data_IF_320516794015
#
_entry.id   IF_320516794015
#
_cell.length_a   1.000
_cell.length_b   1.000
_cell.length_c   1.000
_cell.angle_alpha   90.00
_cell.angle_beta   90.00
_cell.angle_gamma   90.00
#
_symmetry.space_group_name_H-M   'P 1'
#
loop_
_entity.id
_entity.type
_entity.pdbx_description
1 polymer ?
#
# COMPACT_ATOMS: atom_id res chain seq x y z
N UNK A 1 14.39 -22.64 6.79
CA UNK A 1 13.26 -21.44 6.49
C UNK A 1 14.13 -20.48 5.25
N UNK A 2 15.55 -20.39 4.92
CA UNK A 2 15.87 -20.06 3.74
C UNK A 2 15.61 -20.17 2.32
N UNK A 3 15.53 -21.47 2.20
CA UNK A 3 15.07 -22.35 1.12
C UNK A 3 13.64 -21.91 0.47
N UNK A 4 12.60 -21.71 1.27
CA UNK A 4 10.87 -21.13 1.10
C UNK A 4 11.19 -19.96 0.88
N UNK A 5 11.92 -19.03 1.50
CA UNK A 5 12.47 -17.46 1.76
C UNK A 5 12.96 -17.72 -0.52
N UNK A 6 13.51 -18.28 -0.79
CA UNK A 6 14.09 -17.73 -2.04
C UNK A 6 13.07 -18.84 -3.35
N UNK A 7 12.52 -19.66 -2.85
CA UNK A 7 11.88 -20.27 -3.59
C UNK A 7 10.18 -18.82 -3.71
N UNK A 8 9.97 -18.60 -2.68
CA UNK A 8 8.90 -17.44 -2.83
C UNK A 8 9.69 -16.48 -3.60
N UNK A 9 10.86 -15.84 -3.60
CA UNK A 9 11.73 -14.66 -4.46
C UNK A 9 11.35 -15.34 -5.64
N UNK A 10 12.04 -16.31 -5.99
CA UNK A 10 11.65 -16.59 -6.94
C UNK A 10 10.33 -16.92 -7.99
N UNK A 11 9.43 -17.31 -7.11
CA UNK A 11 8.07 -17.23 -7.38
C UNK A 11 7.85 -15.83 -8.04
N UNK A 12 7.86 -14.37 -7.20
CA UNK A 12 7.69 -13.30 -7.20
C UNK A 12 8.16 -12.86 -8.48
N UNK A 13 9.23 -13.01 -8.75
CA UNK A 13 9.71 -12.31 -9.42
C UNK A 13 9.37 -13.02 -10.73
N UNK A 14 9.09 -14.69 -10.82
CA UNK A 14 8.46 -14.58 -12.43
C UNK A 14 7.14 -14.30 -11.93
N UNK A 15 6.30 -13.94 -11.74
CA UNK A 15 4.71 -13.33 -11.41
C UNK A 15 5.20 -11.98 -11.94
N UNK A 16 5.92 -11.18 -11.24
CA UNK A 16 6.16 -9.78 -11.99
C UNK A 16 6.97 -9.21 -13.31
N UNK A 17 7.35 -10.45 -13.72
CA UNK A 17 7.80 -10.71 -15.19
C UNK A 17 6.87 -11.02 -15.97
N UNK A 18 5.96 -12.17 -16.13
CA UNK A 18 5.12 -12.29 -16.56
C UNK A 18 4.00 -11.96 -16.61
N UNK A 19 3.56 -10.49 -15.81
CA UNK A 19 2.64 -9.60 -16.42
C UNK A 19 1.47 -8.92 -14.99
N UNK A 20 2.45 -9.13 -13.90
CA UNK A 20 1.05 -8.73 -12.36
C UNK A 20 1.84 -7.33 -12.70
N UNK A 21 2.21 -6.86 -13.71
CA UNK A 21 1.91 -4.87 -13.88
C UNK A 21 0.91 -4.49 -14.29
N UNK A 22 -0.10 -5.15 -14.30
CA UNK A 22 -1.23 -4.82 -14.93
C UNK A 22 -2.13 -4.84 -13.82
N UNK A 23 -2.17 -5.74 -12.72
CA UNK A 23 -2.87 -5.66 -11.86
C UNK A 23 -2.26 -4.57 -10.80
N UNK A 24 -0.95 -4.41 -10.59
CA UNK A 24 -0.34 -3.34 -9.40
C UNK A 24 -1.25 -1.55 -10.44
N UNK A 25 -1.42 -1.94 -11.65
CA UNK A 25 -1.92 -0.41 -11.86
C UNK A 25 -3.65 -0.19 -11.83
N UNK A 26 -4.13 -1.17 -11.33
CA UNK A 26 -5.41 -1.12 -11.21
C UNK A 26 -5.60 -1.09 -9.73
N UNK A 27 -4.55 -2.49 -8.64
CA UNK A 27 -4.68 -1.76 -7.27
C UNK A 27 -3.83 0.01 -7.28
N UNK A 28 -3.10 0.52 -7.83
CA UNK A 28 -2.85 1.40 -7.42
C UNK A 28 -3.97 2.68 -7.62
N UNK A 29 -4.75 2.31 -8.50
CA UNK A 29 -5.77 3.60 -8.54
C UNK A 29 -6.68 3.12 -7.21
N UNK A 30 -7.42 2.15 -6.62
CA UNK A 30 -7.81 2.20 -5.16
C UNK A 30 -6.63 2.66 -3.94
N UNK A 31 -5.71 1.92 -4.22
CA UNK A 31 -4.91 2.58 -3.27
C UNK A 31 -4.76 4.16 -3.27
N UNK A 32 -5.18 5.19 -3.95
CA UNK A 32 -5.51 6.41 -3.84
C UNK A 32 -6.09 6.70 -3.84
N UNK A 33 -7.13 6.29 -3.63
CA UNK A 33 -8.60 6.57 -3.27
C UNK A 33 -8.55 6.25 -1.21
N UNK A 34 -8.03 5.17 -1.28
CA UNK A 34 -8.02 4.73 0.20
C UNK A 34 -6.98 5.79 1.33
N UNK A 35 -5.74 6.40 0.42
CA UNK A 35 -4.85 6.86 0.75
C UNK A 35 -5.37 8.60 1.22
N UNK A 36 -6.08 8.92 -0.02
CA UNK A 36 -7.07 9.54 0.19
C UNK A 36 -7.90 10.54 1.31
N UNK A 37 -8.81 9.30 1.32
CA UNK A 37 -9.41 9.79 2.70
C UNK A 37 -8.63 9.43 3.96
N UNK A 38 -7.66 8.32 4.31
CA UNK A 38 -6.53 8.55 5.29
C UNK A 38 -5.92 9.61 5.47
N UNK A 39 -5.99 10.24 4.53
CA UNK A 39 -5.54 11.72 4.40
C UNK A 39 -6.76 12.79 5.20
N UNK A 40 -7.17 13.07 4.72
CA UNK A 40 -8.38 13.43 5.12
C UNK A 40 -8.97 13.38 7.13
N UNK A 41 -9.00 12.20 7.11
CA UNK A 41 -8.83 11.61 8.45
C UNK A 41 -8.05 11.92 9.49
N UNK A 42 -6.28 12.03 8.34
CA UNK A 42 -5.11 12.32 9.94
C UNK A 42 -5.55 13.55 9.99
N UNK A 43 -5.66 14.57 8.90
CA UNK A 43 -5.52 16.39 8.55
C UNK A 43 -6.52 16.30 10.12
N UNK A 44 -7.86 15.77 9.96
CA UNK A 44 -9.23 16.02 10.89
C UNK A 44 -8.12 15.64 12.84
N UNK A 45 -8.14 14.68 12.24
CA UNK A 45 -7.22 14.12 14.12
C UNK A 45 -6.33 14.89 14.16
N UNK A 46 -5.11 15.51 13.61
CA UNK A 46 -4.29 16.55 13.82
C UNK A 46 -4.60 17.56 14.05
N UNK A 47 -5.65 17.83 13.52
CA UNK A 47 -6.54 19.40 13.58
C UNK A 47 -6.97 19.25 15.01
N UNK A 48 -7.94 18.27 15.31
CA UNK A 48 -8.38 17.81 16.44
C UNK A 48 -7.25 18.21 17.42
N UNK A 49 -6.19 17.36 17.06
CA UNK A 49 -5.31 17.04 18.52
C UNK A 49 -4.45 18.40 18.60
N UNK A 50 -4.38 19.27 17.42
CA UNK A 50 -3.44 20.73 17.58
C UNK A 50 -4.20 21.71 18.45
N UNK A 51 -5.82 21.24 18.25
CA UNK A 51 -6.31 22.42 18.60
C UNK A 51 -7.43 22.07 19.73
N UNK A 52 -7.80 20.57 20.03
CA UNK A 52 -8.37 20.63 21.03
C UNK A 52 -7.33 19.58 22.42
N UNK A 53 -5.88 20.17 22.68
CA UNK A 53 -4.92 19.82 23.06
C UNK A 53 -4.94 20.92 24.17
N UNK A 54 -5.72 21.55 24.25
CA UNK A 54 -5.26 22.39 26.01
C UNK A 54 -7.00 22.57 26.88
#
# INVERSE_FOLDING_TARGET
>A
MLYWTLVFLAVALVAGALGFTGLASASAGVARIIFGVFLVFFLVSLIMQVFGGA
#
